data_IF_920818409915
#
_entry.id   IF_920818409915
#
_cell.length_a   1.000
_cell.length_b   1.000
_cell.length_c   1.000
_cell.angle_alpha   90.00
_cell.angle_beta   90.00
_cell.angle_gamma   90.00
#
_symmetry.space_group_name_H-M   'P 1'
#
loop_
_entity.id
_entity.type
_entity.pdbx_description
1 polymer ?
#
# COMPACT_ATOMS: atom_id res chain seq x y z
N UNK A 1 10.50 11.43 5.26
CA UNK A 1 9.60 12.38 4.19
C UNK A 1 10.42 12.14 2.70
N UNK A 2 9.17 12.12 1.72
CA UNK A 2 10.23 11.68 0.29
C UNK A 2 8.97 10.94 -0.32
N UNK A 3 9.23 10.90 -1.79
CA UNK A 3 8.14 10.25 -2.57
C UNK A 3 9.20 9.22 -3.64
N UNK A 4 8.58 7.93 -3.55
CA UNK A 4 9.23 6.61 -4.71
C UNK A 4 8.81 7.46 -5.88
N UNK A 5 9.04 8.24 -6.80
CA UNK A 5 8.65 8.49 -8.13
C UNK A 5 8.44 7.60 -9.12
N UNK A 6 7.41 7.38 -9.52
CA UNK A 6 7.31 6.74 -11.11
C UNK A 6 7.87 7.27 -11.66
N UNK A 7 8.12 6.55 -13.42
CA UNK A 7 8.78 7.29 -14.43
C UNK A 7 7.37 7.72 -15.08
N UNK A 8 6.58 8.24 -14.96
CA UNK A 8 4.82 8.33 -15.65
C UNK A 8 5.01 8.32 -17.06
N UNK A 9 5.90 8.97 -17.68
CA UNK A 9 6.17 8.98 -19.45
C UNK A 9 5.97 7.63 -19.77
N UNK A 10 7.42 6.82 -18.57
CA UNK A 10 7.87 5.59 -19.74
C UNK A 10 6.26 4.75 -19.66
N UNK A 11 5.52 4.99 -18.19
CA UNK A 11 4.57 3.96 -18.00
C UNK A 11 3.52 4.16 -19.11
N UNK A 12 3.00 5.54 -19.29
CA UNK A 12 2.31 6.11 -20.24
C UNK A 12 2.44 5.37 -21.69
N UNK A 13 3.90 5.57 -21.93
CA UNK A 13 4.35 4.86 -23.33
C UNK A 13 4.20 3.55 -23.56
N UNK A 14 4.75 2.99 -21.86
CA UNK A 14 4.16 1.31 -22.47
C UNK A 14 2.79 0.85 -22.48
N UNK A 15 1.83 1.46 -21.58
CA UNK A 15 0.36 1.41 -21.82
C UNK A 15 -0.25 1.72 -22.81
N UNK A 16 0.30 2.96 -23.60
CA UNK A 16 0.40 3.42 -24.65
C UNK A 16 0.50 2.56 -26.27
N UNK A 17 0.99 1.27 -25.85
CA UNK A 17 1.06 0.08 -26.81
C UNK A 17 -0.15 -0.38 -26.56
N UNK A 18 -1.52 -0.40 -26.03
CA UNK A 18 -2.74 -0.89 -26.18
C UNK A 18 -3.10 -0.21 -26.84
N UNK A 19 -4.55 -0.83 -27.36
CA UNK A 19 -5.65 0.01 -28.01
C UNK A 19 -6.15 1.27 -27.24
N UNK A 20 -6.74 0.32 -26.22
CA UNK A 20 -7.81 1.28 -25.01
C UNK A 20 -7.07 2.71 -24.35
N UNK A 21 -5.76 2.26 -24.56
CA UNK A 21 -5.14 3.61 -23.44
C UNK A 21 -3.95 4.10 -24.90
N UNK A 22 -4.03 3.77 -26.14
CA UNK A 22 -3.30 5.22 -27.24
C UNK A 22 -2.83 6.30 -26.86
N UNK A 23 -4.57 6.71 -27.01
CA UNK A 23 -4.18 8.21 -25.93
C UNK A 23 -3.78 8.03 -24.49
N UNK A 24 -2.09 8.51 -24.63
CA UNK A 24 -1.03 8.15 -23.37
C UNK A 24 -1.32 9.63 -22.69
N UNK A 25 -2.89 10.92 -22.94
CA UNK A 25 -2.69 11.97 -22.27
C UNK A 25 -3.34 11.44 -21.07
N UNK A 26 -4.65 10.66 -21.05
CA UNK A 26 -5.35 10.24 -20.65
C UNK A 26 -5.16 10.01 -19.16
N UNK A 27 -3.66 9.19 -19.27
CA UNK A 27 -3.01 8.46 -18.14
C UNK A 27 -1.76 9.59 -17.67
N UNK A 28 -1.05 10.32 -18.11
CA UNK A 28 -0.36 11.10 -17.97
C UNK A 28 -1.38 12.47 -17.02
N UNK A 29 -2.29 13.08 -17.68
CA UNK A 29 -3.06 13.66 -17.14
C UNK A 29 -3.84 13.32 -15.20
N UNK A 30 -3.77 11.95 -14.98
CA UNK A 30 -3.80 11.79 -13.56
C UNK A 30 -3.14 11.84 -13.15
N UNK A 31 -1.67 11.88 -13.09
CA UNK A 31 -0.48 11.72 -12.49
C UNK A 31 0.22 13.12 -12.56
N UNK A 32 -0.48 13.92 -12.76
CA UNK A 32 0.24 15.53 -13.03
C UNK A 32 -0.34 16.34 -11.52
N UNK A 33 0.62 16.92 -11.35
CA UNK A 33 0.05 18.29 -10.11
C UNK A 33 -0.38 19.43 -10.81
N UNK A 34 -1.11 20.12 -10.68
CA UNK A 34 -1.46 21.62 -10.86
C UNK A 34 -0.30 22.36 -11.39
N UNK A 35 1.00 22.49 -11.07
CA UNK A 35 1.91 22.89 -11.18
C UNK A 35 3.26 22.65 -12.57
N UNK A 36 2.14 21.46 -13.57
CA UNK A 36 3.35 21.12 -14.25
C UNK A 36 2.06 21.32 -15.49
N UNK A 37 2.83 22.11 -16.06
CA UNK A 37 2.11 22.34 -17.79
C UNK A 37 2.55 21.08 -18.66
N UNK A 38 1.14 20.74 -19.19
CA UNK A 38 1.56 19.53 -20.06
C UNK A 38 1.15 20.16 -21.61
N UNK A 39 0.78 21.31 -21.75
CA UNK A 39 0.63 21.93 -23.34
C UNK A 39 1.72 21.99 -23.96
N UNK A 40 2.88 21.97 -23.30
CA UNK A 40 3.62 21.49 -24.55
C UNK A 40 4.67 20.28 -24.48
N UNK A 41 4.42 19.71 -23.68
CA UNK A 41 4.53 18.34 -23.24
C UNK A 41 4.43 17.09 -24.26
N UNK A 42 5.61 16.26 -24.38
CA UNK A 42 5.52 15.29 -25.22
C UNK A 42 6.21 14.06 -24.75
N UNK A 43 6.22 13.06 -24.81
CA UNK A 43 6.45 11.64 -24.26
C UNK A 43 7.98 11.64 -24.42
N UNK A 44 8.97 11.75 -23.98
CA UNK A 44 9.92 11.42 -24.75
C UNK A 44 10.07 9.72 -25.19
N UNK A 45 9.56 8.79 -24.86
CA UNK A 45 9.83 7.61 -25.57
C UNK A 45 8.91 7.27 -26.65
N UNK A 46 8.04 8.38 -26.58
CA UNK A 46 7.39 8.31 -28.19
C UNK A 46 5.85 7.68 -27.95
N UNK A 47 5.31 7.46 -29.34
CA UNK A 47 3.94 7.53 -29.38
C UNK A 47 3.45 6.25 -30.09
N UNK A 48 1.84 5.92 -30.28
CA UNK A 48 1.66 4.55 -31.04
C UNK A 48 1.83 4.43 -32.35
N UNK A 49 2.72 3.26 -32.51
CA UNK A 49 2.65 3.00 -33.89
C UNK A 49 1.65 2.85 -35.02
N UNK A 50 1.57 3.98 -35.73
CA UNK A 50 0.60 3.59 -36.74
C UNK A 50 0.51 2.45 -37.75
N UNK A 51 -0.35 2.22 -38.88
CA UNK A 51 -0.31 1.08 -39.81
C UNK A 51 -0.14 0.19 -39.24
N UNK A 52 0.55 -1.00 -40.23
CA UNK A 52 0.75 -2.09 -40.18
C UNK A 52 1.02 -2.75 -38.36
N UNK A 53 1.79 -1.69 -37.99
CA UNK A 53 2.91 -2.19 -36.84
C UNK A 53 1.03 -2.14 -35.67
N UNK A 54 1.12 -0.86 -35.62
CA UNK A 54 -0.66 -0.96 -34.56
C UNK A 54 -1.60 -1.79 -34.51
N UNK A 55 -1.69 -2.24 -36.56
CA UNK A 55 -3.07 -3.37 -36.57
C UNK A 55 -2.12 -4.53 -35.81
N UNK A 56 -0.98 -4.96 -35.72
CA UNK A 56 0.10 -5.79 -34.80
C UNK A 56 -0.22 -6.27 -33.84
N UNK A 57 0.54 -4.64 -33.21
CA UNK A 57 0.04 -4.67 -31.54
C UNK A 57 -1.31 -4.63 -31.14
N UNK A 58 -2.16 -3.89 -31.89
CA UNK A 58 -3.81 -4.39 -31.37
C UNK A 58 -4.18 -5.95 -31.25
N UNK A 59 -3.64 -6.68 -32.19
CA UNK A 59 -3.86 -7.90 -32.23
C UNK A 59 -3.19 -9.11 -31.18
N UNK A 60 -2.03 -8.29 -30.95
CA UNK A 60 -1.43 -9.30 -29.82
C UNK A 60 -1.92 -8.40 -28.21
N UNK A 61 -1.92 -7.16 -28.43
CA UNK A 61 -2.82 -6.90 -27.10
C UNK A 61 -4.27 -7.66 -26.94
N UNK A 62 -4.92 -7.58 -27.96
CA UNK A 62 -5.98 -8.15 -28.42
C UNK A 62 -6.09 -10.37 -27.92
N UNK A 63 -5.31 -10.98 -28.42
CA UNK A 63 -5.18 -12.20 -27.82
C UNK A 63 -4.24 -12.52 -26.16
N UNK A 64 -3.44 -11.63 -26.18
CA UNK A 64 -2.62 -11.80 -24.61
C UNK A 64 -4.01 -11.16 -23.56
N UNK A 65 -4.94 -10.22 -23.79
CA UNK A 65 -6.07 -9.96 -22.94
C UNK A 65 -6.85 -11.21 -23.10
N UNK A 66 -7.21 -12.16 -23.75
CA UNK A 66 -8.35 -13.23 -23.41
C UNK A 66 -7.76 -14.27 -22.93
N UNK A 67 -6.17 -14.55 -23.16
CA UNK A 67 -5.59 -15.15 -23.19
C UNK A 67 -5.48 -15.50 -20.97
N UNK A 68 -5.17 -13.85 -20.65
CA UNK A 68 -5.00 -13.23 -19.42
C UNK A 68 -6.68 -13.81 -18.87
N UNK A 69 -7.50 -13.31 -19.45
CA UNK A 69 -8.79 -13.22 -19.17
C UNK A 69 -9.40 -14.88 -18.45
N UNK A 70 -8.69 -16.09 -19.35
CA UNK A 70 -8.79 -17.21 -18.98
C UNK A 70 -8.00 -17.23 -17.51
N UNK A 71 -7.01 -17.35 -17.55
CA UNK A 71 -6.37 -17.28 -16.26
C UNK A 71 -6.24 -17.03 -14.89
N UNK A 72 -6.66 -15.66 -15.19
CA UNK A 72 -6.47 -14.53 -13.74
C UNK A 72 -6.98 -14.98 -12.97
N UNK A 73 -8.47 -15.88 -12.90
CA UNK A 73 -9.48 -16.07 -11.62
C UNK A 73 -8.20 -17.37 -11.11
N UNK A 74 -7.72 -18.40 -11.78
CA UNK A 74 -6.94 -19.43 -11.35
C UNK A 74 -5.71 -18.91 -10.59
N UNK A 75 -4.97 -18.68 -11.13
CA UNK A 75 -3.89 -17.61 -10.80
C UNK A 75 -3.60 -17.12 -9.68
N UNK A 76 -5.52 -15.83 -9.42
CA UNK A 76 -5.35 -14.86 -8.43
C UNK A 76 -5.74 -15.99 -6.99
N UNK A 77 -6.31 -17.44 -7.31
CA UNK A 77 -6.65 -18.61 -6.39
C UNK A 77 -5.20 -19.12 -6.06
N UNK A 78 -4.51 -19.32 -6.84
CA UNK A 78 -2.75 -19.94 -6.76
C UNK A 78 -2.23 -19.44 -5.89
N UNK A 79 -1.96 -17.76 -6.02
CA UNK A 79 -1.30 -16.92 -5.18
C UNK A 79 -1.73 -16.96 -4.04
N UNK A 80 -3.26 -16.46 -3.68
CA UNK A 80 -3.29 -16.61 -2.70
C UNK A 80 -3.66 -17.79 -1.55
N UNK A 81 -3.52 -18.90 -2.55
CA UNK A 81 -2.73 -19.93 -1.38
C UNK A 81 -1.51 -20.26 -1.16
N UNK A 82 -0.62 -19.97 -2.23
CA UNK A 82 1.14 -20.03 -2.40
C UNK A 82 1.44 -19.27 -1.46
N UNK A 83 0.67 -18.03 -0.59
CA UNK A 83 1.16 -16.99 -0.08
C UNK A 83 1.07 -17.62 1.51
N UNK A 84 0.26 -18.48 1.60
CA UNK A 84 0.00 -19.04 3.00
C UNK A 84 1.28 -20.00 3.37
N UNK A 85 1.49 -21.22 2.49
CA UNK A 85 2.45 -22.05 2.11
C UNK A 85 3.70 -21.01 2.07
N UNK A 86 3.77 -20.17 2.12
CA UNK A 86 5.29 -19.57 1.50
C UNK A 86 5.69 -18.62 3.18
N UNK A 87 3.97 -18.40 3.87
CA UNK A 87 4.02 -17.84 5.18
C UNK A 87 4.36 -19.18 6.11
N UNK A 88 4.11 -20.14 6.22
CA UNK A 88 4.23 -20.97 7.14
C UNK A 88 5.30 -21.41 6.77
N UNK A 89 6.02 -21.58 5.64
CA UNK A 89 7.42 -21.94 5.71
C UNK A 89 8.08 -21.27 6.06
N UNK A 90 8.28 -19.77 5.71
CA UNK A 90 9.33 -18.78 6.45
C UNK A 90 8.96 -18.49 7.75
N UNK A 91 7.74 -19.12 8.45
CA UNK A 91 7.85 -18.88 9.84
C UNK A 91 8.18 -20.05 10.54
N UNK A 92 8.80 -21.25 9.79
CA UNK A 92 9.03 -22.63 10.67
C UNK A 92 10.59 -22.60 10.37
N UNK A 93 11.12 -21.58 9.65
CA UNK A 93 12.63 -21.21 9.56
C UNK A 93 13.67 -20.42 10.46
N UNK A 94 14.24 -21.13 11.02
CA UNK A 94 15.07 -20.09 12.14
C UNK A 94 16.17 -19.42 11.02
N UNK A 95 16.09 -18.35 10.97
CA UNK A 95 17.31 -18.24 9.88
C UNK A 95 18.60 -17.69 10.63
N UNK A 96 18.70 -17.62 12.30
CA UNK A 96 19.40 -17.32 12.79
C UNK A 96 20.86 -18.46 12.93
N UNK A 97 20.33 -19.51 12.68
CA UNK A 97 20.85 -21.31 12.37
C UNK A 97 21.71 -21.22 11.10
N UNK A 98 21.37 -20.55 10.18
CA UNK A 98 21.72 -20.42 8.62
C UNK A 98 23.14 -20.00 8.58
N UNK A 99 24.12 -20.61 7.99
CA UNK A 99 24.91 -19.94 7.21
C UNK A 99 24.91 -18.92 6.00
N UNK A 100 26.40 -18.09 5.77
CA UNK A 100 26.03 -16.77 5.00
C UNK A 100 25.74 -17.15 3.19
N UNK A 101 26.14 -19.00 3.44
CA UNK A 101 25.34 -19.31 2.19
C UNK A 101 24.26 -19.74 1.83
N UNK A 102 23.47 -20.08 2.89
CA UNK A 102 22.25 -20.84 3.01
C UNK A 102 21.30 -19.38 3.28
N UNK A 103 21.90 -18.65 3.84
CA UNK A 103 21.02 -17.15 3.28
C UNK A 103 21.10 -16.43 2.14
N UNK A 104 22.29 -17.06 1.36
CA UNK A 104 22.26 -16.61 0.23
C UNK A 104 21.15 -16.82 -1.14
N UNK A 105 21.26 -18.45 -0.66
CA UNK A 105 20.47 -19.04 -1.37
C UNK A 105 18.89 -19.26 -1.19
N UNK A 106 18.46 -18.91 0.48
CA UNK A 106 16.92 -18.29 0.98
C UNK A 106 17.24 -16.56 0.40
N UNK A 107 17.59 -16.08 0.72
CA UNK A 107 17.52 -14.92 -0.38
C UNK A 107 16.63 -15.22 -1.97
N UNK A 108 17.83 -15.65 -2.73
CA UNK A 108 17.76 -16.03 -3.92
C UNK A 108 16.18 -16.59 -3.78
N UNK A 109 15.67 -17.47 -3.87
CA UNK A 109 14.22 -18.19 -3.83
C UNK A 109 13.42 -16.96 -3.19
N UNK A 110 13.32 -16.01 -2.12
CA UNK A 110 12.68 -15.51 -1.68
C UNK A 110 12.86 -14.18 -3.02
N UNK A 111 13.61 -13.93 -3.44
CA UNK A 111 13.54 -12.91 -4.77
C UNK A 111 13.15 -13.50 -5.95
N UNK A 112 13.13 -14.42 -6.38
CA UNK A 112 12.45 -15.32 -7.70
C UNK A 112 10.60 -15.25 -6.94
N UNK A 113 10.59 -15.76 -5.89
CA UNK A 113 9.13 -15.54 -5.18
C UNK A 113 8.67 -14.25 -5.55
N UNK A 114 8.97 -12.92 -5.03
CA UNK A 114 9.09 -11.50 -5.23
C UNK A 114 8.63 -10.99 -6.42
N UNK A 115 9.97 -11.80 -7.57
CA UNK A 115 9.64 -11.47 -8.93
C UNK A 115 8.28 -11.70 -9.55
N UNK A 116 7.68 -12.95 -9.42
CA UNK A 116 6.43 -14.10 -9.64
C UNK A 116 5.43 -13.18 -8.91
N UNK A 117 5.42 -13.12 -8.36
CA UNK A 117 4.35 -12.42 -7.02
C UNK A 117 3.94 -10.91 -7.56
N UNK A 118 4.79 -9.88 -7.68
CA UNK A 118 4.63 -8.91 -8.30
C UNK A 118 4.29 -8.75 -9.90
N UNK A 119 4.66 -9.63 -10.88
CA UNK A 119 4.79 -10.04 -12.22
C UNK A 119 3.08 -10.43 -12.35
N UNK A 120 2.63 -11.43 -11.56
CA UNK A 120 1.33 -12.20 -11.15
C UNK A 120 0.30 -11.51 -10.89
N UNK A 121 0.51 -10.65 -10.17
CA UNK A 121 -0.29 -9.28 -9.19
C UNK A 121 -0.43 -8.32 -10.57
N UNK A 122 0.43 -7.45 -11.06
CA UNK A 122 0.62 -6.25 -12.22
C UNK A 122 -0.82 -6.15 -13.13
N UNK A 123 -0.79 -7.43 -13.94
CA UNK A 123 -2.01 -7.55 -14.60
C UNK A 123 -3.91 -7.02 -14.25
N UNK A 124 -3.55 -7.67 -13.00
CA UNK A 124 -5.00 -7.05 -12.40
C UNK A 124 -5.37 -5.65 -12.00
N UNK A 125 -3.63 -4.97 -11.40
CA UNK A 125 -3.82 -3.19 -11.22
C UNK A 125 -4.01 -3.09 -12.68
N UNK A 126 -3.45 -3.33 -13.99
CA UNK A 126 -3.33 -2.22 -14.96
C UNK A 126 -5.21 -2.85 -15.92
N UNK A 127 -5.52 -4.17 -15.41
CA UNK A 127 -6.88 -4.54 -16.64
C UNK A 127 -7.90 -3.33 -15.26
N UNK A 128 -8.05 -3.69 -13.80
CA UNK A 128 -8.64 -2.87 -13.27
C UNK A 128 -8.80 -1.07 -13.84
N UNK A 129 -7.34 -0.99 -13.76
CA UNK A 129 -7.04 0.86 -14.32
C UNK A 129 -7.66 0.79 -15.55
N UNK A 130 -7.35 -0.04 -16.48
CA UNK A 130 -8.18 0.58 -17.80
C UNK A 130 -9.68 0.09 -18.13
N UNK A 131 -10.09 -0.72 -17.77
CA UNK A 131 -11.68 -0.98 -17.27
C UNK A 131 -12.26 0.40 -16.43
N UNK A 132 -11.91 0.67 -15.26
CA UNK A 132 -12.34 2.35 -14.76
C UNK A 132 -12.05 2.93 -15.61
N UNK A 133 -11.05 3.29 -16.72
CA UNK A 133 -10.65 4.68 -17.75
C UNK A 133 -11.99 4.02 -18.19
N UNK A 134 -12.00 3.13 -19.07
CA UNK A 134 -13.30 3.01 -19.74
C UNK A 134 -14.58 3.16 -19.22
N UNK A 135 -15.20 2.87 -18.38
CA UNK A 135 -16.23 3.33 -17.57
C UNK A 135 -16.40 4.27 -17.46
N UNK A 136 -15.52 5.26 -16.91
CA UNK A 136 -15.76 7.00 -16.69
C UNK A 136 -15.92 7.16 -17.77
N UNK A 137 -15.55 6.81 -19.14
CA UNK A 137 -15.59 7.93 -20.36
C UNK A 137 -16.89 7.21 -20.94
N UNK A 138 -17.49 5.93 -21.01
CA UNK A 138 -18.94 5.36 -21.29
C UNK A 138 -19.99 5.79 -20.30
N UNK A 139 -19.36 6.19 -19.03
CA UNK A 139 -20.48 6.77 -17.92
C UNK A 139 -20.76 8.58 -18.65
N UNK A 140 -20.09 9.22 -18.47
CA UNK A 140 -20.15 10.15 -18.99
C UNK A 140 -20.35 11.11 -20.72
N UNK A 141 -20.63 9.68 -21.45
CA UNK A 141 -21.09 10.28 -22.51
C UNK A 141 -22.37 9.71 -22.42
N UNK A 142 -22.90 8.56 -21.46
CA UNK A 142 -23.80 7.86 -22.07
C UNK A 142 -24.84 8.57 -20.82
N UNK A 143 -24.12 8.75 -19.74
CA UNK A 143 -25.58 8.91 -18.37
C UNK A 143 -25.21 10.07 -18.20
N UNK A 144 -23.84 11.07 -18.04
CA UNK A 144 -23.72 12.93 -17.84
C UNK A 144 -23.89 12.46 -16.02
N UNK A 145 -24.37 13.08 -15.30
CA UNK A 145 -24.33 12.89 -13.70
C UNK A 145 -24.40 11.72 -13.15
N UNK A 146 -25.69 10.99 -13.19
CA UNK A 146 -26.11 9.78 -13.09
C UNK A 146 -24.67 8.60 -13.02
N UNK A 147 -24.09 8.97 -14.21
CA UNK A 147 -22.31 7.91 -14.58
C UNK A 147 -21.46 8.43 -13.57
N UNK A 148 -21.58 9.92 -13.85
CA UNK A 148 -20.73 10.55 -12.34
C UNK A 148 -20.79 9.51 -10.82
N UNK A 149 -22.29 9.89 -10.25
CA UNK A 149 -22.50 9.22 -9.06
C UNK A 149 -22.08 7.74 -9.27
N UNK A 150 -22.47 6.98 -10.37
CA UNK A 150 -22.10 5.36 -10.46
C UNK A 150 -21.01 5.07 -10.34
N UNK A 151 -20.04 6.08 -11.46
CA UNK A 151 -18.19 5.98 -10.96
C UNK A 151 -17.58 6.21 -9.84
N UNK A 152 -17.93 6.96 -9.11
CA UNK A 152 -17.79 7.13 -7.85
C UNK A 152 -17.92 6.20 -6.72
N UNK A 153 -19.34 5.50 -6.86
CA UNK A 153 -19.64 4.78 -5.38
C UNK A 153 -18.89 4.07 -5.94
N UNK A 154 -18.76 2.97 -7.39
CA UNK A 154 -18.01 1.47 -7.66
C UNK A 154 -17.00 1.54 -7.00
N UNK A 155 -16.10 3.07 -7.37
CA UNK A 155 -14.60 3.18 -6.59
C UNK A 155 -14.56 3.30 -5.76
N UNK A 156 -15.64 4.01 -4.43
CA UNK A 156 -15.48 4.31 -3.34
C UNK A 156 -16.06 2.19 -2.49
N UNK A 157 -16.58 1.45 -3.57
CA UNK A 157 -16.92 0.10 -3.14
C UNK A 157 -15.56 -0.82 -2.94
N UNK A 158 -15.28 -0.76 -4.47
CA UNK A 158 -13.74 -1.30 -4.79
C UNK A 158 -13.00 -0.52 -3.85
N UNK A 159 -12.43 0.31 -3.36
CA UNK A 159 -11.41 0.72 -2.49
C UNK A 159 -11.52 0.53 -1.04
N UNK A 160 -12.86 0.11 0.01
CA UNK A 160 -13.43 -0.33 1.00
C UNK A 160 -13.21 -1.62 1.09
N UNK A 161 -13.63 -2.97 -0.02
CA UNK A 161 -13.55 -3.93 0.08
C UNK A 161 -12.29 -4.55 0.93
N UNK A 162 -11.07 -4.19 0.91
CA UNK A 162 -9.90 -4.17 1.87
C UNK A 162 -10.12 -3.68 3.15
N UNK A 163 -10.69 -2.49 3.53
CA UNK A 163 -10.55 -1.96 4.76
C UNK A 163 -11.69 -2.48 5.42
N UNK A 164 -12.45 -3.02 5.10
CA UNK A 164 -14.01 -3.41 5.72
C UNK A 164 -13.34 -5.00 5.87
N UNK A 165 -12.78 -5.66 5.20
CA UNK A 165 -12.45 -7.26 5.65
C UNK A 165 -11.60 -7.13 6.91
N UNK A 166 -10.48 -6.55 6.48
CA UNK A 166 -9.26 -6.31 7.86
C UNK A 166 -10.10 -5.53 9.38
N UNK A 167 -11.55 -4.90 9.32
CA UNK A 167 -11.62 -4.55 10.34
C UNK A 167 -12.79 -5.13 11.08
N UNK A 168 -13.21 -6.26 9.76
CA UNK A 168 -14.26 -7.45 10.70
C UNK A 168 -13.13 -8.10 10.80
N UNK A 169 -12.14 -9.14 10.70
CA UNK A 169 -11.45 -9.83 10.86
C UNK A 169 -10.63 -9.39 12.78
N UNK A 170 -9.69 -8.11 12.85
CA UNK A 170 -9.99 -7.51 13.67
C UNK A 170 -10.79 -7.40 15.00
N UNK A 171 -12.20 -7.11 14.48
CA UNK A 171 -13.38 -7.29 15.22
C UNK A 171 -13.74 -8.47 15.72
N UNK A 172 -13.99 -9.52 15.13
CA UNK A 172 -13.72 -10.88 15.69
C UNK A 172 -12.84 -11.25 16.51
N UNK A 173 -11.59 -10.59 16.52
CA UNK A 173 -10.36 -11.12 17.07
C UNK A 173 -10.64 -10.20 18.43
N UNK A 174 -11.12 -8.41 18.92
CA UNK A 174 -11.69 -8.17 19.53
C UNK A 174 -12.99 -9.09 20.56
N UNK A 175 -14.05 -9.23 19.59
CA UNK A 175 -14.74 -9.86 20.69
C UNK A 175 -14.68 -11.38 21.41
N UNK A 176 -13.80 -12.13 20.57
CA UNK A 176 -12.86 -13.03 21.56
C UNK A 176 -12.05 -13.09 22.21
N UNK A 177 -11.42 -11.56 22.39
CA UNK A 177 -10.39 -11.04 23.92
C UNK A 177 -12.07 -10.73 24.68
N UNK A 178 -12.80 -10.12 24.30
CA UNK A 178 -13.83 -9.65 25.09
C UNK A 178 -14.55 -10.57 25.80
N UNK A 179 -14.81 -12.15 25.53
CA UNK A 179 -15.27 -13.32 25.83
C UNK A 179 -14.25 -13.87 26.73
N UNK A 180 -13.39 -13.07 27.16
CA UNK A 180 -12.13 -13.11 28.03
C UNK A 180 -11.66 -12.51 28.73
N UNK A 181 -11.87 -12.11 30.07
CA UNK A 181 -11.92 -10.83 31.17
C UNK A 181 -10.35 -10.64 31.09
N UNK A 182 -9.86 -11.88 31.11
CA UNK A 182 -8.72 -11.74 32.12
C UNK A 182 -7.37 -11.71 30.68
N UNK A 183 -7.71 -12.23 29.88
CA UNK A 183 -7.52 -11.96 28.03
C UNK A 183 -7.28 -10.11 27.64
N UNK A 184 -8.70 -9.15 28.06
CA UNK A 184 -9.05 -8.39 27.42
C UNK A 184 -8.42 -7.31 29.02
N UNK A 185 -8.11 -7.66 29.80
CA UNK A 185 -7.47 -6.86 31.35
C UNK A 185 -5.59 -6.95 30.59
N UNK A 186 -5.23 -8.49 30.49
CA UNK A 186 -3.80 -8.51 29.84
C UNK A 186 -3.47 -7.40 28.93
N UNK A 187 -4.52 -7.20 27.74
CA UNK A 187 -4.33 -6.46 26.74
C UNK A 187 -4.56 -4.95 27.02
N UNK A 188 -5.29 -4.66 27.88
CA UNK A 188 -5.80 -3.00 28.30
C UNK A 188 -4.83 -2.78 29.33
N UNK A 189 -4.39 -3.36 30.22
CA UNK A 189 -3.86 -3.09 31.55
C UNK A 189 -2.19 -2.89 30.94
N UNK A 190 -1.62 -3.86 30.02
CA UNK A 190 0.12 -4.00 29.65
C UNK A 190 0.25 -2.78 29.12
N UNK A 191 1.83 -2.42 29.08
CA UNK A 191 1.95 -1.45 27.79
C UNK A 191 2.10 -2.16 26.57
N UNK A 192 1.80 -1.46 25.58
CA UNK A 192 1.61 -2.24 23.78
C UNK A 192 2.51 -3.35 23.86
N UNK A 193 3.97 -3.53 24.01
CA UNK A 193 4.98 -3.55 23.44
C UNK A 193 5.44 -5.06 24.31
N UNK A 194 4.84 -5.45 25.77
CA UNK A 194 4.59 -6.19 26.37
C UNK A 194 3.45 -6.79 26.42
N UNK A 195 2.27 -6.80 25.44
CA UNK A 195 1.03 -7.63 25.37
C UNK A 195 1.18 -8.77 25.69
N UNK A 196 2.26 -8.82 24.13
CA UNK A 196 2.47 -10.37 23.52
C UNK A 196 3.24 -11.62 24.24
N UNK A 197 3.56 -10.97 25.60
CA UNK A 197 4.76 -11.57 26.33
C UNK A 197 3.48 -11.86 27.84
N UNK A 198 2.64 -10.74 28.02
CA UNK A 198 2.10 -11.31 29.11
C UNK A 198 0.91 -11.89 28.37
N UNK A 199 0.10 -12.04 27.20
CA UNK A 199 -0.48 -13.00 27.19
C UNK A 199 0.22 -14.27 26.96
N UNK A 200 1.54 -14.56 26.59
CA UNK A 200 2.05 -15.91 26.13
C UNK A 200 2.18 -16.11 27.76
N UNK A 201 2.74 -15.78 28.72
CA UNK A 201 3.15 -16.16 30.31
C UNK A 201 1.44 -16.50 31.09
N UNK A 202 0.29 -16.06 30.44
CA UNK A 202 -0.89 -16.82 31.40
C UNK A 202 -1.74 -17.79 30.40
N UNK A 203 -2.22 -19.05 31.37
CA UNK A 203 -3.00 -20.12 30.28
C UNK A 203 -3.92 -19.24 29.61
N UNK A 204 -5.23 -18.52 29.98
CA UNK A 204 -6.01 -17.53 28.89
C UNK A 204 -5.39 -17.01 27.99
N UNK A 205 -4.61 -16.18 28.31
CA UNK A 205 -3.59 -15.48 27.21
C UNK A 205 -3.00 -16.95 25.90
N UNK A 206 -2.53 -17.70 26.74
CA UNK A 206 -1.87 -18.78 25.58
C UNK A 206 -3.00 -19.50 24.48
N UNK A 207 -4.29 -19.73 25.43
CA UNK A 207 -5.16 -20.52 24.52
C UNK A 207 -5.80 -19.05 23.63
N UNK A 208 -5.93 -17.72 23.87
CA UNK A 208 -6.22 -16.74 22.79
C UNK A 208 -5.73 -16.61 21.53
N UNK A 209 -3.92 -17.04 22.16
CA UNK A 209 -2.61 -16.43 21.31
C UNK A 209 -2.59 -17.85 20.13
N UNK A 210 -3.25 -19.06 20.79
CA UNK A 210 -2.91 -20.12 19.79
C UNK A 210 -4.44 -20.06 18.90
N UNK A 211 -5.59 -19.80 19.77
CA UNK A 211 -7.03 -20.19 18.76
C UNK A 211 -7.02 -18.65 18.37
N UNK A 212 -6.95 -18.20 18.56
CA UNK A 212 -7.72 -16.58 17.54
C UNK A 212 -6.19 -15.91 17.28
N UNK A 213 -5.43 -15.69 17.99
CA UNK A 213 -4.38 -14.20 17.58
C UNK A 213 -3.19 -15.16 15.80
N UNK A 214 -2.84 -16.27 16.45
CA UNK A 214 -2.07 -16.88 15.62
C UNK A 214 -2.65 -17.33 13.78
N UNK A 215 -3.53 -17.32 13.98
CA UNK A 215 -4.97 -17.72 12.80
C UNK A 215 -5.07 -16.22 12.22
N UNK A 216 -5.23 -15.63 13.04
CA UNK A 216 -4.97 -13.88 12.49
C UNK A 216 -3.82 -13.70 11.90
N UNK A 217 -2.89 -13.41 12.45
CA UNK A 217 -1.13 -12.90 12.11
C UNK A 217 -1.25 -14.03 10.85
N UNK A 218 -1.46 -15.19 10.73
CA UNK A 218 -1.11 -16.23 9.31
C UNK A 218 -1.82 -15.83 8.48
N UNK A 219 -3.21 -15.03 8.35
CA UNK A 219 -3.91 -14.19 7.27
C UNK A 219 -3.30 -13.19 7.34
N UNK A 220 -3.39 -12.42 8.40
CA UNK A 220 -3.24 -10.74 7.97
C UNK A 220 -1.55 -9.99 8.49
N UNK A 221 -0.71 -10.90 9.20
CA UNK A 221 0.13 -10.46 9.82
C UNK A 221 1.57 -10.04 8.62
N UNK A 222 1.59 -10.53 8.14
CA UNK A 222 2.30 -9.34 6.43
C UNK A 222 1.79 -7.95 6.60
N UNK A 223 0.66 -7.73 7.18
CA UNK A 223 0.51 -6.35 7.28
C UNK A 223 0.89 -5.13 7.82
N UNK A 224 0.91 -3.98 7.46
CA UNK A 224 1.82 -2.76 8.29
C UNK A 224 1.91 -1.65 7.68
N UNK A 225 2.30 -0.57 8.61
CA UNK A 225 2.40 0.91 8.64
C UNK A 225 3.65 0.68 6.62
N UNK A 226 2.84 1.38 5.82
CA UNK A 226 3.87 1.33 4.22
C UNK A 226 4.05 0.02 4.10
N UNK A 227 3.30 -1.13 3.68
CA UNK A 227 3.94 -2.43 3.68
C UNK A 227 5.05 -2.35 2.79
N UNK A 228 5.57 -1.69 1.52
CA UNK A 228 6.35 -1.66 0.34
C UNK A 228 7.75 -1.20 1.33
N UNK A 229 7.64 -0.64 2.66
CA UNK A 229 9.03 -0.07 2.95
C UNK A 229 9.31 -1.21 4.16
N UNK A 230 10.59 -1.97 3.97
CA UNK A 230 11.48 -2.92 4.43
C UNK A 230 11.45 -2.54 6.44
N UNK A 231 11.81 -1.33 6.33
CA UNK A 231 12.23 -0.71 7.55
C UNK A 231 11.00 -0.85 8.70
N UNK A 232 9.92 -0.39 8.14
CA UNK A 232 8.90 -0.71 9.08
C UNK A 232 8.27 -2.84 9.58
N UNK A 233 8.36 -2.76 10.69
CA UNK A 233 7.51 -4.11 11.25
C UNK A 233 6.44 -4.43 10.86
N UNK A 234 6.34 -5.90 10.00
CA UNK A 234 4.72 -6.34 10.11
C UNK A 234 4.04 -6.57 11.57
N UNK A 235 3.15 -6.73 11.26
CA UNK A 235 2.08 -6.91 12.67
C UNK A 235 2.12 -8.60 13.24
N UNK A 236 3.02 -9.58 12.25
CA UNK A 236 3.80 -10.40 12.91
C UNK A 236 5.37 -10.34 13.67
N UNK A 237 5.73 -9.39 12.96
CA UNK A 237 7.17 -9.21 13.74
C UNK A 237 6.64 -8.20 15.41
N UNK A 238 5.79 -7.54 15.20
CA UNK A 238 5.23 -6.50 16.32
C UNK A 238 3.96 -6.73 16.23
N UNK A 239 3.02 -7.16 16.81
CA UNK A 239 1.98 -7.24 16.62
C UNK A 239 0.74 -5.88 18.16
N UNK A 240 1.77 -5.11 18.68
CA UNK A 240 1.95 -3.72 19.12
C UNK A 240 0.00 -3.07 18.47
N UNK A 241 0.38 -2.71 17.38
CA UNK A 241 -0.73 -2.30 16.56
C UNK A 241 -2.48 -3.11 16.38
N UNK A 242 -1.82 -4.25 16.34
CA UNK A 242 -3.13 -4.96 16.75
C UNK A 242 -3.78 -4.96 18.13
N UNK A 243 -3.20 -4.91 19.08
CA UNK A 243 -3.53 -4.85 20.81
C UNK A 243 -4.27 -3.59 20.76
N UNK A 244 -3.57 -2.48 20.10
CA UNK A 244 -3.86 -1.09 19.89
C UNK A 244 -5.52 -0.86 19.20
N UNK A 245 -5.74 -1.69 18.18
CA UNK A 245 -6.75 -1.54 17.31
C UNK A 245 -8.19 -2.52 18.67
N UNK A 246 -7.77 -3.62 19.06
CA UNK A 246 -8.53 -4.36 20.24
C UNK A 246 -8.80 -3.23 21.14
N UNK A 247 -8.09 -2.75 22.07
CA UNK A 247 -8.35 -2.19 23.04
C UNK A 247 -9.56 -0.88 22.50
N UNK A 248 -9.11 0.04 21.38
CA UNK A 248 -9.60 0.31 20.56
C UNK A 248 -11.34 0.14 19.93
N UNK A 249 -11.87 -0.90 19.58
CA UNK A 249 -13.06 -1.61 19.37
C UNK A 249 -13.57 -1.63 20.56
N UNK A 250 -12.95 -2.64 21.76
CA UNK A 250 -13.20 -2.97 22.69
C UNK A 250 -13.76 -1.57 23.94
N UNK A 251 -13.26 -0.73 23.54
CA UNK A 251 -14.27 0.45 24.39
C UNK A 251 -14.90 1.16 23.86
N UNK A 252 -15.19 1.29 22.08
CA UNK A 252 -15.95 1.90 21.25
C UNK A 252 -16.03 1.10 20.15
N UNK A 253 -17.05 0.56 20.16
CA UNK A 253 -17.61 -0.13 18.85
C UNK A 253 -18.30 0.49 17.67
N UNK A 254 -18.45 1.64 17.51
CA UNK A 254 -19.49 2.45 17.12
C UNK A 254 -18.96 2.75 15.56
N UNK A 255 -17.40 2.77 15.54
CA UNK A 255 -16.49 3.29 14.33
C UNK A 255 -16.68 2.19 13.91
N UNK A 256 -16.22 1.18 14.23
CA UNK A 256 -16.37 -0.61 13.47
C UNK A 256 -17.35 -0.80 12.90
N UNK A 257 -18.52 -0.87 13.50
CA UNK A 257 -20.25 -1.78 12.84
C UNK A 257 -20.48 0.00 12.23
N UNK A 258 -20.33 1.08 11.97
CA UNK A 258 -20.03 1.82 10.89
C UNK A 258 -19.43 1.70 9.89
N UNK A 259 -18.01 0.80 9.54
CA UNK A 259 -17.27 0.55 8.46
C UNK A 259 -18.03 -0.74 8.06
N UNK A 260 -18.40 -2.04 8.69
CA UNK A 260 -19.03 -2.77 8.59
C UNK A 260 -20.40 -3.02 8.04
N UNK A 261 -21.55 -1.94 8.36
CA UNK A 261 -21.94 -1.25 7.73
C UNK A 261 -22.28 -0.64 6.54
N UNK A 262 -21.25 -0.09 5.84
CA UNK A 262 -21.06 0.23 4.50
C UNK A 262 -20.81 -0.88 3.42
N UNK A 263 -20.47 -1.69 4.03
CA UNK A 263 -20.63 -2.95 3.20
C UNK A 263 -21.82 -3.63 2.67
N UNK A 264 -23.00 -3.77 3.24
CA UNK A 264 -24.39 -3.77 3.77
C UNK A 264 -25.48 -2.57 2.85
N UNK A 265 -24.64 -1.48 2.46
CA UNK A 265 -25.96 -0.93 1.63
C UNK A 265 -25.67 -0.71 0.20
N UNK A 266 -24.90 -1.36 -0.46
CA UNK A 266 -24.67 -0.96 -2.00
C UNK A 266 -24.73 -2.11 -2.51
N UNK A 267 -26.10 -3.02 -2.31
CA UNK A 267 -27.04 -4.00 -3.61
C UNK A 267 -26.39 -3.56 -5.18
N UNK A 268 -26.92 -4.44 -5.71
CA UNK A 268 -26.68 -4.41 -7.37
C UNK A 268 -27.66 -3.81 -7.97
N UNK A 269 -28.34 -3.74 -7.21
CA UNK A 269 -29.94 -2.95 -7.49
C UNK A 269 -30.13 -1.95 -8.13
N UNK A 270 -28.82 -0.78 -7.65
CA UNK A 270 -28.87 0.58 -8.11
C UNK A 270 -28.09 0.50 -9.35
N UNK A 271 -27.31 -0.03 -9.40
CA UNK A 271 -26.40 -0.63 -11.07
C UNK A 271 -27.48 -0.32 -11.91
N UNK A 272 -28.11 -1.71 -11.82
CA UNK A 272 -29.34 -2.21 -12.87
C UNK A 272 -30.13 -1.01 -12.84
N UNK A 273 -30.61 -0.32 -12.11
CA UNK A 273 -31.59 0.84 -12.26
C UNK A 273 -30.94 1.74 -13.13
N UNK A 274 -29.58 2.36 -12.39
CA UNK A 274 -28.91 3.35 -13.79
C UNK A 274 -28.73 2.88 -14.92
N UNK A 275 -28.75 1.76 -15.47
CA UNK A 275 -28.12 0.90 -16.53
C UNK A 275 -29.39 0.86 -17.64
N UNK A 276 -30.71 0.96 -16.58
CA UNK A 276 -32.52 0.94 -17.34
C UNK A 276 -32.67 1.65 -18.18
N UNK A 277 -31.81 2.65 -18.20
CA UNK A 277 -31.85 4.28 -18.52
C UNK A 277 -31.18 4.26 -20.11
N UNK A 278 -30.68 3.22 -20.24
CA UNK A 278 -29.63 3.11 -21.66
C UNK A 278 -30.44 2.09 -22.48
N UNK A 279 -30.06 2.19 -23.92
CA UNK A 279 -30.57 1.59 -25.08
C UNK A 279 -29.82 -0.28 -24.51
N UNK A 280 -31.13 -1.06 -25.13
CA UNK A 280 -30.00 -2.60 -24.55
C UNK A 280 -28.73 -3.19 -24.97
N UNK A 281 -27.78 -2.07 -26.36
CA UNK A 281 -26.43 -2.48 -26.61
C UNK A 281 -25.55 -1.45 -25.76
N UNK A 282 -26.27 -0.40 -25.44
CA UNK A 282 -25.16 0.31 -24.20
C UNK A 282 -25.29 -0.41 -23.37
N UNK A 283 -26.37 -0.36 -23.09
CA UNK A 283 -26.34 -1.34 -21.43
C UNK A 283 -25.80 -2.75 -21.11
N UNK A 284 -25.40 -3.25 -22.15
CA UNK A 284 -25.28 -4.63 -22.41
C UNK A 284 -23.36 -3.88 -22.19
N UNK A 285 -23.08 -3.19 -23.13
CA UNK A 285 -22.11 -2.97 -23.05
C UNK A 285 -21.16 -2.15 -21.78
N UNK A 286 -21.89 -1.33 -21.12
CA UNK A 286 -21.10 -0.48 -19.88
C UNK A 286 -21.46 -1.80 -18.92
N UNK A 287 -22.57 -3.02 -19.24
CA UNK A 287 -22.85 -3.69 -17.81
C UNK A 287 -21.40 -4.44 -17.42
N UNK A 288 -21.03 -4.83 -19.38
CA UNK A 288 -19.74 -5.83 -19.38
C UNK A 288 -18.52 -4.93 -18.66
N UNK A 289 -18.28 -3.49 -19.05
CA UNK A 289 -17.21 -3.08 -18.65
C UNK A 289 -17.32 -2.31 -16.79
N UNK A 290 -18.02 -2.70 -16.56
CA UNK A 290 -18.51 -2.59 -14.81
C UNK A 290 -18.17 -4.10 -14.21
N UNK A 291 -18.28 -5.00 -14.95
CA UNK A 291 -18.20 -6.37 -14.36
C UNK A 291 -16.36 -6.61 -14.67
N UNK A 292 -16.42 -6.33 -15.56
CA UNK A 292 -14.37 -6.42 -15.55
C UNK A 292 -13.95 -5.45 -15.16
N UNK A 293 -14.33 -4.53 -14.22
CA UNK A 293 -13.75 -3.53 -13.38
C UNK A 293 -13.61 -3.96 -11.92
N UNK A 294 -14.88 -4.48 -12.03
CA UNK A 294 -15.01 -5.27 -10.16
C UNK A 294 -14.63 -6.60 -10.25
N UNK A 295 -14.44 -7.35 -11.65
CA UNK A 295 -13.91 -8.53 -11.28
C UNK A 295 -12.42 -8.21 -11.22
N UNK A 296 -11.67 -7.21 -11.86
CA UNK A 296 -10.28 -7.06 -11.71
C UNK A 296 -9.89 -6.93 -10.25
N UNK A 297 -10.83 -6.00 -9.74
CA UNK A 297 -10.29 -4.86 -8.73
C UNK A 297 -10.61 -6.33 -7.13
N UNK A 298 -11.58 -7.29 -7.55
CA UNK A 298 -11.58 -8.34 -6.64
C UNK A 298 -10.31 -9.02 -6.50
N UNK A 299 -9.98 -9.48 -7.72
CA UNK A 299 -9.05 -10.59 -7.76
C UNK A 299 -7.66 -10.07 -7.40
N UNK A 300 -7.15 -8.33 -7.76
CA UNK A 300 -6.21 -7.64 -7.34
C UNK A 300 -6.02 -7.57 -5.83
N UNK A 301 -7.59 -7.38 -5.28
CA UNK A 301 -7.39 -7.26 -3.66
C UNK A 301 -6.75 -9.21 -3.25
N UNK A 302 -7.33 -10.21 -3.64
CA UNK A 302 -7.18 -11.42 -3.47
C UNK A 302 -5.66 -11.85 -3.96
N UNK A 303 -4.64 -11.11 -4.89
CA UNK A 303 -3.87 -11.21 -4.90
C UNK A 303 -2.18 -10.57 -4.03
N UNK A 304 -3.02 -9.39 -3.55
CA UNK A 304 -2.21 -8.56 -3.14
C UNK A 304 -1.34 -9.00 -1.97
N UNK A 305 -2.09 -10.18 -1.39
CA UNK A 305 -1.20 -10.10 -0.14
C UNK A 305 -0.65 -11.01 -0.51
N UNK A 306 -0.36 -11.87 -1.23
CA UNK A 306 0.94 -12.95 -2.14
C UNK A 306 2.05 -11.62 -1.75
N UNK A 307 1.86 -10.83 -2.93
CA UNK A 307 2.97 -9.74 -3.10
C UNK A 307 3.60 -9.21 -1.91
N UNK A 308 2.32 -8.91 -0.59
CA UNK A 308 3.16 -8.17 0.35
C UNK A 308 3.69 -9.28 1.21
N UNK A 309 3.30 -10.22 1.16
CA UNK A 309 3.85 -11.84 1.61
C UNK A 309 5.25 -11.55 1.26
N UNK A 310 5.51 -11.30 -0.12
CA UNK A 310 7.23 -11.58 -0.97
C UNK A 310 8.14 -10.80 -0.29
N UNK A 311 7.30 -9.82 -0.03
CA UNK A 311 8.40 -8.53 0.67
C UNK A 311 8.89 -8.59 2.23
N UNK A 312 7.76 -9.14 2.77
CA UNK A 312 8.47 -9.69 4.14
C UNK A 312 9.38 -10.80 3.89
N UNK A 313 9.00 -11.80 3.16
CA UNK A 313 10.19 -12.94 3.54
C UNK A 313 11.72 -12.30 3.03
N UNK A 314 12.00 -11.21 2.16
CA UNK A 314 12.95 -10.43 1.70
C UNK A 314 13.18 -9.88 3.06
N UNK A 315 12.49 -8.86 3.57
CA UNK A 315 12.94 -8.46 4.85
C UNK A 315 13.16 -9.14 6.13
N UNK A 316 13.15 -10.44 6.01
CA UNK A 316 13.45 -11.74 7.20
C UNK A 316 15.32 -11.54 7.19
N UNK A 317 15.32 -11.75 5.76
CA UNK A 317 16.55 -12.24 5.18
C UNK A 317 17.49 -10.49 6.08
N UNK A 318 17.00 -9.59 5.38
CA UNK A 318 17.73 -8.02 5.37
C UNK A 318 17.59 -7.95 6.80
N UNK A 319 16.96 -8.26 7.57
CA UNK A 319 16.94 -8.06 9.18
C UNK A 319 17.85 -9.22 9.68
N UNK A 320 17.75 -10.22 9.59
CA UNK A 320 18.85 -10.96 9.76
C UNK A 320 20.01 -11.08 9.66
N UNK A 321 20.42 -10.39 8.40
CA UNK A 321 22.12 -9.84 8.14
C UNK A 321 22.13 -8.18 8.68
N UNK A 322 21.33 -7.53 9.02
CA UNK A 322 21.77 -6.77 10.11
C UNK A 322 21.72 -6.92 11.65
N UNK A 323 21.33 -7.84 12.05
CA UNK A 323 21.64 -8.39 13.79
C UNK A 323 23.09 -8.83 13.62
N UNK A 324 23.31 -9.89 12.40
CA UNK A 324 24.61 -10.37 12.28
C UNK A 324 25.74 -9.61 12.27
N UNK A 325 25.30 -8.01 11.82
CA UNK A 325 26.61 -6.93 11.41
C UNK A 325 26.54 -6.23 13.01
N UNK A 326 25.10 -6.82 13.76
CA UNK A 326 25.81 -5.36 14.97
C UNK A 326 26.17 -6.26 16.03
N UNK A 327 26.20 -7.62 15.63
CA UNK A 327 26.51 -8.54 16.74
C UNK A 327 28.28 -8.98 16.35
N UNK A 328 28.20 -8.46 14.62
CA UNK A 328 29.79 -7.87 14.55
C UNK A 328 30.61 -7.29 15.17
N UNK A 329 29.54 -6.35 15.56
CA UNK A 329 30.00 -4.80 16.12
C UNK A 329 30.41 -3.64 14.67
N UNK A 330 29.92 -4.34 13.64
CA UNK A 330 29.96 -3.14 12.38
C UNK A 330 28.41 -2.38 12.45
N UNK A 331 27.59 -2.69 13.04
CA UNK A 331 26.46 -1.80 13.09
C UNK A 331 26.22 -1.77 14.75
N UNK A 332 25.98 -0.35 15.01
CA UNK A 332 25.42 0.03 16.41
C UNK A 332 24.35 -0.60 16.80
N UNK A 333 23.47 -0.54 15.76
CA UNK A 333 21.93 -1.10 16.19
C UNK A 333 21.33 -1.64 14.90
N UNK A 334 20.56 -3.26 15.08
CA UNK A 334 19.59 -3.12 14.20
C UNK A 334 18.84 -2.35 13.31
N UNK A 335 18.25 -1.05 13.68
CA UNK A 335 18.55 -0.02 13.10
C UNK A 335 19.08 0.74 11.67
N UNK A 336 20.05 0.75 12.01
CA UNK A 336 21.24 1.28 10.90
C UNK A 336 21.14 0.42 9.96
N UNK A 337 20.18 -0.28 9.46
CA UNK A 337 20.39 -1.22 8.60
C UNK A 337 19.05 -0.28 7.35
N UNK A 338 18.39 0.52 7.52
CA UNK A 338 17.66 1.36 6.85
C UNK A 338 19.12 2.57 6.04
N UNK A 339 19.74 2.59 6.52
CA UNK A 339 21.15 2.99 5.53
C UNK A 339 22.07 1.72 5.04
N UNK A 340 21.43 1.03 4.92
CA UNK A 340 22.30 -0.22 4.13
C UNK A 340 21.81 0.06 2.36
N UNK A 341 22.56 0.06 1.69
CA UNK A 341 22.19 -0.86 0.19
C UNK A 341 22.03 -1.93 0.23
N UNK A 342 20.86 -2.39 -0.37
CA UNK A 342 20.59 -3.90 -0.66
C UNK A 342 21.65 -4.69 -1.75
N UNK A 343 21.96 -4.06 -2.12
CA UNK A 343 23.23 -4.40 -3.65
C UNK A 343 24.57 -4.69 -2.34
N UNK A 344 24.72 -4.14 -1.40
CA UNK A 344 25.72 -4.48 -0.30
C UNK A 344 25.11 -5.19 0.59
N UNK A 345 24.07 -6.00 1.19
CA UNK A 345 23.46 -7.20 1.36
C UNK A 345 23.53 -8.13 0.86
N UNK A 346 23.48 -8.29 -0.85
CA UNK A 346 23.88 -8.95 -1.76
C UNK A 346 25.20 -9.70 -1.47
N UNK A 347 26.09 -8.51 -1.94
CA UNK A 347 27.50 -8.64 -2.27
C UNK A 347 27.92 -9.27 -0.69
N UNK A 348 27.74 -8.99 0.84
CA UNK A 348 27.70 -9.57 1.57
C UNK A 348 27.50 -11.34 1.66
N UNK A 349 25.81 -11.62 1.28
CA UNK A 349 25.54 -12.98 1.25
C UNK A 349 26.33 -13.98 -0.11
N UNK A 350 26.91 -12.94 -0.65
CA UNK A 350 27.85 -13.96 -1.84
C UNK A 350 28.82 -14.58 -1.20
N UNK A 351 29.74 -13.75 0.11
CA UNK A 351 30.69 -14.30 0.44
C UNK A 351 31.70 -13.77 0.08
N UNK A 352 31.86 -13.06 -1.33
CA UNK A 352 33.18 -12.79 -1.92
C UNK A 352 34.42 -11.75 -1.49
N UNK A 353 33.45 -11.11 -0.48
CA UNK A 353 34.39 -9.63 0.21
C UNK A 353 34.40 -9.69 1.76
N UNK A 354 35.15 -9.44 2.79
CA UNK A 354 35.51 -9.35 3.68
C UNK A 354 33.89 -7.99 4.38
N UNK A 355 32.73 -8.22 5.77
CA UNK A 355 31.63 -8.06 5.87
C UNK A 355 32.58 -6.02 6.06
N UNK A 356 33.53 -5.81 6.88
CA UNK A 356 34.07 -4.75 7.40
C UNK A 356 34.19 -3.80 5.93
N UNK A 357 34.88 -4.38 4.56
CA UNK A 357 34.73 -3.78 3.47
C UNK A 357 33.75 -3.29 3.07
N UNK A 358 32.76 -4.03 2.94
CA UNK A 358 31.05 -3.94 2.57
C UNK A 358 30.63 -2.62 3.02
N UNK A 359 31.27 -2.79 4.40
CA UNK A 359 30.43 -1.93 5.11
C UNK A 359 30.72 -1.20 6.68
N UNK A 360 31.71 -0.08 6.08
CA UNK A 360 32.47 0.83 6.53
C UNK A 360 31.59 1.65 7.05
N UNK A 361 31.55 2.20 8.63
CA UNK A 361 31.64 2.86 9.13
C UNK A 361 31.23 4.58 8.33
N UNK A 362 32.26 4.59 7.39
CA UNK A 362 32.27 6.05 6.76
C UNK A 362 31.13 6.13 6.04
N UNK A 363 30.67 5.10 5.06
CA UNK A 363 29.62 5.08 4.30
C UNK A 363 27.78 4.54 5.11
N UNK A 364 27.99 4.32 6.22
CA UNK A 364 26.85 4.38 6.94
C UNK A 364 26.37 5.57 7.72
N UNK A 365 27.59 6.33 7.99
CA UNK A 365 27.47 7.80 8.80
C UNK A 365 27.02 8.72 7.34
N UNK A 366 27.73 8.45 6.18
CA UNK A 366 27.28 9.08 5.31
C UNK A 366 26.16 9.22 4.90
N UNK A 367 25.42 8.20 4.61
CA UNK A 367 23.89 7.34 4.21
C UNK A 367 23.41 7.77 5.34
N UNK A 368 23.26 8.20 6.54
CA UNK A 368 22.76 8.79 7.61
C UNK A 368 22.49 9.71 7.49
N UNK A 369 23.62 10.94 7.26
CA UNK A 369 23.84 12.18 7.54
C UNK A 369 22.83 12.76 6.23
N UNK A 370 22.96 11.80 5.53
CA UNK A 370 22.05 12.26 3.73
C UNK A 370 20.63 12.08 3.52
N UNK A 371 20.51 10.70 4.74
CA UNK A 371 18.70 10.82 5.19
C UNK A 371 18.45 12.41 6.42
N UNK A 372 19.17 11.85 7.10
CA UNK A 372 18.82 13.30 8.12
C UNK A 372 18.68 14.89 7.45
N UNK A 373 19.57 15.12 5.99
CA UNK A 373 19.65 16.46 5.22
C UNK A 373 18.43 15.93 4.67
N UNK A 374 17.60 15.49 4.10
CA UNK A 374 16.98 15.16 2.90
C UNK A 374 15.46 15.48 3.88
N UNK A 375 15.74 14.69 5.42
CA UNK A 375 14.34 14.66 5.79
C UNK A 375 14.18 16.26 6.96
N UNK A 376 15.25 17.18 6.36
CA UNK A 376 15.02 19.16 6.58
C UNK A 376 14.87 19.76 5.44
N UNK A 377 14.52 18.89 4.04
CA UNK A 377 14.43 19.47 3.50
C UNK A 377 12.79 19.62 3.22
N UNK A 378 12.30 20.79 2.70
CA UNK A 378 10.66 20.56 2.22
C UNK A 378 10.04 19.39 1.04
N UNK A 379 8.93 18.56 1.40
CA UNK A 379 8.86 17.98 0.73
C UNK A 379 8.74 17.92 -0.38
N UNK A 380 9.28 17.36 -1.22
CA UNK A 380 9.23 16.83 -2.94
C UNK A 380 7.61 17.14 -3.36
N UNK A 381 7.59 17.61 -4.80
CA UNK A 381 6.48 17.81 -5.02
C UNK A 381 5.81 17.19 -5.86
N UNK A 382 4.63 16.49 -5.66
CA UNK A 382 3.78 14.92 -6.20
C UNK A 382 4.71 14.92 -7.48
N UNK A 383 4.65 15.68 -8.03
CA UNK A 383 5.09 15.42 -9.55
C UNK A 383 6.34 15.98 -10.22
N UNK A 384 7.05 15.94 -10.77
CA UNK A 384 7.46 17.34 -11.79
C UNK A 384 8.04 16.55 -12.89
N UNK A 385 8.77 17.64 -13.99
CA UNK A 385 9.37 17.09 -15.47
C UNK A 385 10.68 16.90 -14.83
N UNK A 386 11.55 16.24 -15.79
CA UNK A 386 12.86 16.57 -15.43
C UNK A 386 13.31 16.04 -14.08
N UNK A 387 14.55 17.09 -13.31
CA UNK A 387 14.61 17.26 -11.97
C UNK A 387 14.29 18.11 -11.06
N UNK A 388 13.98 17.55 -10.07
CA UNK A 388 13.66 18.49 -8.98
C UNK A 388 14.91 19.25 -8.44
N UNK A 389 14.55 20.41 -7.74
CA UNK A 389 15.62 21.43 -7.26
C UNK A 389 15.29 22.12 -6.30
N UNK A 390 15.29 21.18 -5.11
CA UNK A 390 14.95 21.74 -3.15
C UNK A 390 15.24 22.98 -3.19
N UNK A 391 16.21 23.43 -3.93
CA UNK A 391 17.18 24.53 -3.50
C UNK A 391 15.78 25.78 -3.95
N UNK A 392 15.18 25.89 -4.66
CA UNK A 392 13.84 26.58 -5.64
C UNK A 392 12.94 27.20 -4.42
N UNK A 393 12.38 25.31 -3.99
CA UNK A 393 11.06 25.24 -3.41
C UNK A 393 11.55 25.51 -1.89
N UNK A 394 12.54 25.95 -1.31
CA UNK A 394 12.91 26.94 -0.26
C UNK A 394 12.74 28.29 -0.37
N UNK A 395 13.28 28.64 -1.61
CA UNK A 395 13.11 29.96 -1.76
C UNK A 395 11.66 30.83 -2.22
N UNK A 396 11.08 29.83 -3.34
CA UNK A 396 9.33 30.14 -3.22
C UNK A 396 8.72 29.95 -1.72
N UNK A 397 9.15 29.55 -0.64
CA UNK A 397 8.47 29.35 0.52
C UNK A 397 9.08 30.92 2.04
N UNK A 398 9.86 31.39 1.32
CA UNK A 398 9.84 32.99 2.16
C UNK A 398 9.18 34.07 1.29
N UNK A 399 8.87 34.03 -0.34
CA UNK A 399 8.75 35.00 -1.05
C UNK A 399 6.97 35.64 -0.76
N UNK A 400 5.90 34.66 0.06
CA UNK A 400 4.59 35.32 0.08
C UNK A 400 4.00 35.28 1.67
N UNK A 401 4.68 35.94 1.88
CA UNK A 401 3.83 36.33 3.55
C UNK A 401 2.80 37.33 3.39
N UNK A 402 1.79 37.31 2.85
CA UNK A 402 0.56 38.46 2.79
C UNK A 402 -0.71 37.96 1.88
N UNK A 403 -0.81 36.56 1.93
CA UNK A 403 -2.06 36.09 1.24
C UNK A 403 -2.49 34.96 1.77
N UNK A 404 -3.76 33.96 2.02
CA UNK A 404 -4.25 33.08 2.64
C UNK A 404 -3.64 31.83 2.00
N UNK A 405 -3.23 30.71 2.79
CA UNK A 405 -2.91 29.38 2.08
C UNK A 405 -4.07 28.72 1.51
N UNK A 406 -3.91 28.26 0.47
CA UNK A 406 -5.06 27.40 -0.47
C UNK A 406 -4.23 25.73 -0.62
N UNK A 407 -5.50 25.36 -1.03
CA UNK A 407 -5.44 23.81 -1.09
C UNK A 407 -6.32 23.19 -1.36
N UNK A 408 -6.52 21.41 -1.50
CA UNK A 408 -7.64 20.68 -2.26
C UNK A 408 -8.65 20.69 -0.94
N UNK A 409 -9.54 21.20 -0.97
CA UNK A 409 -10.67 20.98 -0.31
C UNK A 409 -11.46 18.99 -0.14
N UNK A 410 -11.09 18.65 1.03
CA UNK A 410 -11.43 17.28 0.86
C UNK A 410 -13.02 17.68 1.38
N UNK A 411 -13.60 18.30 1.72
CA UNK A 411 -15.01 18.04 2.68
C UNK A 411 -15.80 19.35 2.96
N UNK A 412 -17.25 19.72 2.20
CA UNK A 412 -17.76 20.95 1.90
C UNK A 412 -18.13 21.48 3.38
N UNK A 413 -18.01 22.83 3.69
CA UNK A 413 -17.95 23.65 4.83
C UNK A 413 -17.15 25.02 4.88
N UNK A 414 -17.64 25.94 5.60
CA UNK A 414 -16.91 26.91 6.31
C UNK A 414 -16.71 26.58 7.43
N UNK A 415 -15.48 26.94 8.23
CA UNK A 415 -15.47 27.09 9.90
C UNK A 415 -14.11 27.81 10.27
N UNK A 416 -14.71 29.30 11.15
CA UNK A 416 -13.28 29.67 11.68
C UNK A 416 -13.29 28.92 13.07
N UNK A 417 -11.61 29.09 12.94
CA UNK A 417 -11.03 28.42 14.76
C UNK A 417 -10.01 28.57 14.65
N UNK A 418 -9.50 28.28 16.04
CA UNK A 418 -7.81 28.06 16.68
C UNK A 418 -7.17 27.12 15.74
N UNK A 419 -6.16 27.44 15.03
CA UNK A 419 -5.06 26.26 14.22
C UNK A 419 -4.13 25.80 15.53
N UNK A 420 -4.66 24.51 15.26
CA UNK A 420 -3.54 23.64 16.23
C UNK A 420 -2.67 22.46 15.10
N UNK A 421 -1.43 22.73 15.54
CA UNK A 421 -0.37 22.10 14.44
C UNK A 421 -0.29 20.98 15.22
N UNK A 422 -0.46 19.54 14.79
CA UNK A 422 -0.11 18.30 15.29
C UNK A 422 1.15 17.68 14.37
N UNK A 423 2.47 17.72 14.96
CA UNK A 423 3.41 17.01 14.07
C UNK A 423 4.20 15.73 14.18
N UNK A 424 3.72 15.19 15.72
CA UNK A 424 3.52 13.72 16.08
C UNK A 424 2.65 13.41 16.99
N UNK A 425 1.88 12.75 16.12
CA UNK A 425 0.36 12.19 17.12
C UNK A 425 0.08 11.04 18.25
N UNK A 426 1.30 10.61 18.39
CA UNK A 426 1.95 10.27 19.61
C UNK A 426 2.17 11.14 21.09
N UNK A 427 2.63 12.28 21.01
CA UNK A 427 3.16 13.04 21.82
C UNK A 427 2.21 14.27 22.15
N UNK A 428 1.10 14.63 21.05
CA UNK A 428 0.97 16.10 21.28
C UNK A 428 -0.77 15.70 20.69
N UNK A 429 -1.30 14.38 20.85
CA UNK A 429 -2.78 14.08 20.98
C UNK A 429 -3.56 14.78 21.14
N UNK A 430 -3.20 15.13 23.14
CA UNK A 430 -3.63 15.34 24.32
C UNK A 430 -3.90 17.05 23.92
N UNK A 431 -2.94 17.74 23.12
CA UNK A 431 -3.23 19.23 23.27
C UNK A 431 -3.85 19.78 22.20
N UNK A 432 -4.56 19.50 21.73
CA UNK A 432 -6.04 19.41 20.44
C UNK A 432 -7.10 19.71 21.14
N UNK A 433 -7.91 20.68 21.19
CA UNK A 433 -8.86 20.67 21.93
C UNK A 433 -10.34 20.84 21.18
N UNK A 434 -11.30 21.18 21.21
CA UNK A 434 -13.14 20.95 21.54
C UNK A 434 -12.29 22.54 20.18
N UNK A 435 -13.54 22.74 18.93
CA UNK A 435 -13.24 23.74 18.17
C UNK A 435 -11.72 23.99 17.90
N UNK A 436 -11.15 23.57 18.08
CA UNK A 436 -9.83 24.12 17.43
C UNK A 436 -10.00 23.12 15.66
N UNK A 437 -8.79 24.11 15.07
CA UNK A 437 -8.80 23.31 13.68
C UNK A 437 -7.47 22.98 13.57
N UNK A 438 -7.06 21.19 13.46
CA UNK A 438 -6.33 20.33 13.13
C UNK A 438 -5.70 20.67 11.91
N UNK A 439 -3.99 21.02 12.33
CA UNK A 439 -3.29 21.02 11.23
C UNK A 439 -2.49 20.16 11.40
N UNK A 440 -1.97 19.25 9.98
CA UNK A 440 -0.67 18.24 10.32
C UNK A 440 -0.68 17.81 9.02
N UNK A 441 0.52 17.20 8.75
CA UNK A 441 1.42 16.44 7.55
C UNK A 441 0.65 16.09 7.20
N UNK A 442 0.15 14.95 7.41
CA UNK A 442 -0.64 13.97 6.93
C UNK A 442 -1.51 13.40 7.82
N UNK A 443 -2.99 12.80 7.82
CA UNK A 443 -3.75 11.92 8.35
C UNK A 443 -3.69 10.50 7.83
N UNK A 444 -3.71 9.21 8.72
CA UNK A 444 -4.35 8.39 8.35
C UNK A 444 -5.18 7.54 9.48
N UNK A 445 -5.18 6.33 9.60
CA UNK A 445 -6.19 5.71 10.42
C UNK A 445 -5.89 5.70 11.89
N UNK A 446 -4.80 6.25 12.48
CA UNK A 446 -4.14 6.19 13.57
C UNK A 446 -4.73 7.67 14.52
N UNK A 447 -5.23 8.55 13.45
CA UNK A 447 -5.83 10.20 13.89
C UNK A 447 -7.40 10.14 14.05
N UNK A 448 -7.99 8.69 13.62
CA UNK A 448 -9.24 8.61 14.12
C UNK A 448 -9.91 9.11 15.31
N UNK A 449 -9.63 8.23 16.50
CA UNK A 449 -9.91 8.19 17.35
C UNK A 449 -9.36 9.36 18.20
#
# INVERSE_FOLDING_TARGET
QGHVYLNVSYHAHLLGQCPPTKNQEHFTRRFVSEEVDLDQYRNPFGAYPKGLKGLRSANFWARTTVAEMRGMAARAQHMATARLYEFDRSRALDLSLFDRRELHVELGRYLVNYHDMHVGYMPYYINAFGAYGLMTELCAKWLGDAGANLQNRLKMDMSSLRTVASAQDIWELTQAAQARPEVLRLIRETPLEKVADALLADVAGQEFWEGHLEPFLRENGVRGRQEMELTNPRWVDDPAYVFQMIRRYADDSTAVQEILARDRTTTGEDIEEVLARLPRMKRATLRKVIGLYIGNSTLREVARMAMVTSIWQVRNIVYEVARRLTEEGLLHSVDEVAYLEFQDIQRYLAGDEPARDIFTRERIDEAQRLHDYNNRLPEPPLTFMGEHDATRALQAAVAEAGTGLTGLGSSPGRITGRARIIEDLVWQADEFQVGEILVTRYTDASWTP
#
